data_IF_852173513922
#
_entry.id   IF_852173513922
#
_cell.length_a   1.000
_cell.length_b   1.000
_cell.length_c   1.000
_cell.angle_alpha   90.00
_cell.angle_beta   90.00
_cell.angle_gamma   90.00
#
_symmetry.space_group_name_H-M   'P 1'
#
loop_
_entity.id
_entity.type
_entity.pdbx_description
1 polymer ?
#
# COMPACT_ATOMS: atom_id res chain seq x y z
N UNK A 1 20.61 -13.25 -23.90
CA UNK A 1 20.31 -12.72 -22.52
C UNK A 1 20.24 -10.85 -22.51
N UNK A 2 20.64 -10.18 -23.56
CA UNK A 2 20.43 -8.78 -23.54
C UNK A 2 18.28 -9.14 -23.50
N UNK A 3 18.04 -9.93 -24.30
CA UNK A 3 16.30 -9.88 -23.88
C UNK A 3 15.83 -10.60 -23.01
N UNK A 4 16.17 -11.39 -22.39
CA UNK A 4 15.80 -11.54 -21.10
C UNK A 4 15.79 -10.97 -20.04
N UNK A 5 17.20 -10.04 -19.93
CA UNK A 5 16.68 -8.54 -18.73
C UNK A 5 15.89 -7.46 -19.27
N UNK A 6 15.42 -7.46 -20.94
CA UNK A 6 14.49 -6.41 -20.78
C UNK A 6 13.38 -6.98 -20.31
N UNK A 7 13.02 -8.25 -20.54
CA UNK A 7 11.94 -8.82 -19.72
C UNK A 7 11.89 -8.42 -18.85
N UNK A 8 12.79 -8.89 -18.01
CA UNK A 8 12.64 -8.58 -16.55
C UNK A 8 12.65 -7.21 -16.26
N UNK A 9 13.08 -6.30 -17.35
CA UNK A 9 13.32 -4.76 -16.46
C UNK A 9 11.21 -4.28 -17.06
N UNK A 10 11.30 -4.71 -18.01
CA UNK A 10 9.71 -4.36 -18.09
C UNK A 10 8.47 -4.82 -17.56
N UNK A 11 8.49 -6.12 -16.71
CA UNK A 11 7.76 -6.81 -15.60
C UNK A 11 7.63 -5.72 -14.24
N UNK A 12 9.36 -5.47 -13.91
CA UNK A 12 9.10 -4.17 -12.96
C UNK A 12 8.83 -3.38 -13.00
N UNK A 13 8.66 -2.95 -14.25
CA UNK A 13 8.35 -1.21 -14.93
C UNK A 13 6.64 -1.63 -14.72
N UNK A 14 5.94 -2.47 -14.68
CA UNK A 14 4.22 -2.47 -14.44
C UNK A 14 3.87 -2.66 -13.42
N UNK A 15 4.49 -3.04 -12.61
CA UNK A 15 4.41 -3.06 -11.18
C UNK A 15 4.37 -1.55 -10.29
N UNK A 16 5.56 -1.04 -10.85
CA UNK A 16 6.14 0.60 -10.68
C UNK A 16 4.94 1.39 -10.82
N UNK A 17 4.54 1.26 -12.41
CA UNK A 17 3.60 2.27 -13.04
C UNK A 17 2.26 2.15 -12.14
N UNK A 18 2.07 1.64 -11.16
CA UNK A 18 0.47 1.19 -10.53
C UNK A 18 0.82 1.66 -9.53
N UNK A 19 2.18 1.42 -8.76
CA UNK A 19 1.98 2.75 -7.53
C UNK A 19 2.66 4.19 -8.27
N UNK A 20 3.19 4.57 -9.52
CA UNK A 20 3.51 5.46 -9.63
C UNK A 20 1.79 6.50 -10.04
N UNK A 21 1.27 5.77 -10.46
CA UNK A 21 -0.20 6.71 -11.28
C UNK A 21 -1.18 7.46 -9.61
N UNK A 22 -0.44 6.74 -8.04
CA UNK A 22 -0.75 7.73 -7.08
C UNK A 22 0.02 8.21 -6.65
N UNK A 23 1.34 8.91 -7.13
CA UNK A 23 2.23 9.51 -6.24
C UNK A 23 1.42 11.11 -6.59
N UNK A 24 1.44 11.71 -5.67
CA UNK A 24 0.83 13.38 -5.19
C UNK A 24 -0.67 12.92 -5.36
N UNK A 25 -1.56 12.23 -5.50
CA UNK A 25 -2.71 12.22 -5.19
C UNK A 25 -2.68 11.09 -4.14
N UNK A 26 -2.25 10.37 -3.19
CA UNK A 26 -2.67 8.93 -2.61
C UNK A 26 -1.64 8.81 -2.07
N UNK A 27 -1.26 8.66 -0.37
CA UNK A 27 -0.69 7.73 0.53
C UNK A 27 -1.02 6.16 0.26
N UNK A 28 0.03 5.24 0.46
CA UNK A 28 -0.04 3.82 -0.36
C UNK A 28 0.15 2.74 1.27
N UNK A 29 -0.45 2.20 1.71
CA UNK A 29 -0.50 0.98 2.43
C UNK A 29 -0.18 -0.22 1.33
N UNK A 30 1.28 -1.19 1.55
CA UNK A 30 1.12 -2.19 0.61
C UNK A 30 0.98 -2.98 2.06
N UNK A 31 0.53 -3.85 1.57
CA UNK A 31 1.12 -5.79 2.26
C UNK A 31 1.26 -6.29 1.69
N UNK A 32 2.50 -7.40 1.98
CA UNK A 32 2.44 -8.24 0.97
C UNK A 32 3.04 -9.63 1.88
N UNK A 33 2.13 -10.82 1.38
CA UNK A 33 2.27 -11.66 2.24
C UNK A 33 2.70 -12.89 1.37
N UNK A 34 2.84 -14.23 1.68
CA UNK A 34 2.93 -16.22 1.20
C UNK A 34 1.78 -16.18 2.25
N UNK A 35 1.62 -17.28 1.64
CA UNK A 35 0.35 -18.31 1.71
C UNK A 35 0.37 -18.65 3.07
N UNK A 36 1.33 -18.91 3.69
CA UNK A 36 1.84 -18.97 5.02
C UNK A 36 1.08 -17.59 5.90
N UNK A 37 1.60 -16.54 5.59
CA UNK A 37 1.05 -15.50 5.98
C UNK A 37 -0.15 -14.97 6.03
N UNK A 38 -1.38 -15.61 4.96
CA UNK A 38 -2.20 -15.34 4.78
C UNK A 38 -3.05 -14.91 5.73
N UNK A 39 -3.31 -15.19 6.98
CA UNK A 39 -4.03 -14.54 8.22
C UNK A 39 -3.67 -13.52 8.66
N UNK A 40 -2.24 -13.39 8.73
CA UNK A 40 -1.41 -11.62 9.16
C UNK A 40 -2.17 -11.19 8.29
N UNK A 41 -1.90 -11.38 7.01
CA UNK A 41 -2.53 -10.26 5.65
C UNK A 41 -4.00 -10.21 6.33
N UNK A 42 -4.91 -10.67 5.94
CA UNK A 42 -6.39 -10.78 6.57
C UNK A 42 -6.65 -10.11 7.73
N UNK A 43 -5.60 -9.87 8.67
CA UNK A 43 -5.98 -9.69 9.92
C UNK A 43 -5.72 -8.09 9.89
N UNK A 44 -4.55 -7.98 9.27
CA UNK A 44 -4.43 -6.20 8.87
C UNK A 44 -5.38 -5.71 7.80
N UNK A 45 -5.86 -6.53 7.22
CA UNK A 45 -6.88 -6.13 6.54
C UNK A 45 -8.08 -5.55 7.38
N UNK A 46 -8.12 -6.15 8.12
CA UNK A 46 -9.51 -6.36 9.02
C UNK A 46 -9.41 -4.77 9.85
N UNK A 47 -7.99 -5.03 10.40
CA UNK A 47 -7.82 -3.62 10.83
C UNK A 47 -7.95 -2.64 10.57
N UNK A 48 -7.60 -2.34 9.19
CA UNK A 48 -7.78 -1.25 8.53
C UNK A 48 -9.26 -0.86 8.08
N UNK A 49 -10.02 -1.82 7.77
CA UNK A 49 -11.00 -1.71 7.30
C UNK A 49 -12.12 -1.27 8.47
N UNK A 50 -11.95 -1.33 9.40
CA UNK A 50 -12.44 -0.65 10.56
C UNK A 50 -12.63 0.64 10.78
N UNK A 51 -11.07 1.46 10.10
CA UNK A 51 -10.99 2.72 10.55
C UNK A 51 -11.03 3.25 8.69
N UNK A 52 -11.70 2.84 8.35
CA UNK A 52 -11.98 3.65 6.74
C UNK A 52 -11.88 5.06 6.44
N UNK A 53 -12.92 5.71 7.20
CA UNK A 53 -13.03 6.89 7.29
C UNK A 53 -11.75 7.64 7.91
N UNK A 54 -10.71 7.15 8.77
CA UNK A 54 -9.54 8.17 9.20
C UNK A 54 -8.61 7.71 7.45
N UNK A 55 -8.89 6.87 6.97
CA UNK A 55 -7.89 6.38 5.94
C UNK A 55 -8.10 7.28 4.63
N UNK A 56 -9.55 7.41 4.23
CA UNK A 56 -10.20 8.04 3.50
C UNK A 56 -9.61 9.60 3.77
N UNK A 57 -9.86 10.40 4.86
CA UNK A 57 -9.19 11.63 4.86
C UNK A 57 -8.06 11.78 4.82
N UNK A 58 -6.85 11.16 5.32
CA UNK A 58 -5.77 10.96 4.76
C UNK A 58 -5.19 10.50 3.65
N UNK A 59 -5.79 10.19 2.31
CA UNK A 59 -5.87 9.75 0.87
C UNK A 59 -5.13 8.58 1.28
N UNK A 60 -5.27 7.42 2.15
CA UNK A 60 -4.65 6.18 2.25
C UNK A 60 -5.34 5.21 1.25
N UNK A 61 -4.67 4.47 0.52
CA UNK A 61 -5.18 3.57 -0.27
C UNK A 61 -4.63 2.34 0.24
N UNK A 62 -5.06 0.90 0.34
CA UNK A 62 -4.25 -0.48 -0.10
C UNK A 62 -4.01 -1.12 -0.87
N UNK A 63 -3.05 -1.83 -1.13
CA UNK A 63 -2.88 -3.04 -1.68
C UNK A 63 -3.17 -3.91 -1.06
N UNK A 64 -3.25 -5.47 -1.07
CA UNK A 64 -2.97 -6.29 -0.04
C UNK A 64 -2.59 -7.03 -1.24
N UNK A 65 -1.39 -7.75 -1.02
CA UNK A 65 -1.22 -8.60 -1.99
C UNK A 65 -0.89 -10.13 -1.17
N UNK A 66 -1.24 -11.13 -1.58
CA UNK A 66 -1.26 -12.41 -0.81
C UNK A 66 -0.23 -13.37 -2.24
N UNK A 67 0.61 -14.23 -1.99
CA UNK A 67 0.77 -14.99 -3.50
C UNK A 67 1.19 -14.13 -4.50
N UNK A 68 -0.07 -14.72 -5.19
CA UNK A 68 -0.02 -13.81 -6.95
C UNK A 68 -0.95 -13.20 -6.87
N UNK A 69 -1.75 -12.74 -6.10
CA UNK A 69 -2.86 -12.33 -6.13
C UNK A 69 -2.98 -10.70 -5.36
N UNK A 70 -3.04 -9.76 -6.03
CA UNK A 70 -3.03 -8.24 -5.19
C UNK A 70 -4.87 -7.54 -4.96
N UNK A 71 -5.38 -7.72 -4.13
CA UNK A 71 -6.42 -6.75 -4.05
C UNK A 71 -6.63 -5.50 -3.88
N UNK A 72 -6.62 -4.31 -4.94
CA UNK A 72 -6.82 -2.86 -4.06
C UNK A 72 -7.64 -2.51 -3.69
N UNK A 73 -7.87 -1.50 -2.04
CA UNK A 73 -9.43 -1.10 -1.89
C UNK A 73 -8.68 0.59 -1.77
N UNK A 74 -9.27 1.32 -2.48
CA UNK A 74 -9.63 2.62 -1.90
C UNK A 74 -11.02 3.11 -1.09
N UNK A 75 -11.31 2.08 -0.52
CA UNK A 75 -12.35 2.46 0.27
C UNK A 75 -13.87 3.22 -0.18
N UNK A 76 -14.09 2.96 -1.36
CA UNK A 76 -15.07 4.20 -1.79
C UNK A 76 -15.68 3.42 -2.95
N UNK A 77 -14.65 2.53 -3.62
CA UNK A 77 -15.18 1.77 -4.69
C UNK A 77 -15.19 0.21 -4.37
N UNK A 78 -15.89 -0.71 -5.38
CA UNK A 78 -15.50 -1.88 -4.95
C UNK A 78 -13.79 -2.03 -5.35
N UNK A 79 -13.71 -3.16 -4.38
CA UNK A 79 -11.81 -3.78 -4.33
C UNK A 79 -11.65 -4.23 -6.10
N UNK A 80 -10.81 -4.01 -6.09
CA UNK A 80 -10.15 -4.40 -7.78
C UNK A 80 -9.12 -6.00 -7.25
N UNK A 81 -9.18 -6.62 -7.83
CA UNK A 81 -8.17 -7.86 -8.20
C UNK A 81 -7.50 -7.37 -9.22
N UNK A 82 -5.86 -8.65 -9.12
CA UNK A 82 -5.56 -8.36 -10.36
C UNK A 82 -4.09 -9.42 -9.43
N UNK A 83 -3.29 -10.17 -11.32
CA UNK A 83 -2.29 -10.94 -10.72
C UNK A 83 -0.64 -10.48 -10.30
N UNK A 84 0.03 -10.72 -9.95
CA UNK A 84 1.51 -10.23 -10.08
C UNK A 84 2.29 -11.43 -9.87
N UNK A 85 3.40 -11.01 -10.99
CA UNK A 85 4.49 -12.28 -10.90
C UNK A 85 5.28 -11.79 -9.74
N UNK A 86 5.50 -11.11 -8.93
CA UNK A 86 5.94 -11.31 -7.62
C UNK A 86 6.35 -12.32 -6.87
N UNK A 87 7.17 -13.09 -6.70
CA UNK A 87 6.77 -14.05 -5.44
C UNK A 87 7.16 -13.56 -3.80
N UNK A 88 5.76 -13.54 -3.20
CA UNK A 88 6.25 -12.58 -1.40
C UNK A 88 6.75 -13.73 -1.14
N UNK A 89 7.64 -13.28 0.06
CA UNK A 89 8.21 -14.65 1.37
C UNK A 89 7.71 -13.38 2.24
N UNK A 90 7.15 -14.22 3.77
CA UNK A 90 6.68 -13.91 4.80
C UNK A 90 5.91 -12.63 4.86
N UNK A 91 5.61 -11.79 5.83
CA UNK A 91 4.58 -10.86 5.67
C UNK A 91 5.45 -9.40 5.99
N UNK A 92 4.81 -8.30 5.32
CA UNK A 92 5.52 -7.20 5.54
C UNK A 92 4.20 -5.84 4.96
N UNK A 93 4.50 -4.94 5.78
CA UNK A 93 3.44 -3.67 5.61
C UNK A 93 4.75 -2.53 5.24
N UNK A 94 4.21 -1.88 3.90
CA UNK A 94 5.04 -0.42 3.77
C UNK A 94 4.13 0.48 3.57
N UNK A 95 4.59 1.92 4.21
CA UNK A 95 3.68 2.81 4.14
C UNK A 95 4.22 3.93 3.15
N UNK A 96 3.32 4.35 1.93
CA UNK A 96 3.96 4.84 1.21
C UNK A 96 3.78 6.72 0.59
N UNK A 97 4.67 6.93 0.99
CA UNK A 97 4.49 8.70 1.06
C UNK A 97 3.50 9.48 -0.18
N UNK A 98 2.81 10.70 -0.03
CA UNK A 98 2.30 11.17 -1.70
C UNK A 98 3.51 11.14 -2.54
N UNK A 99 4.93 11.71 -2.38
CA UNK A 99 5.85 12.14 -2.87
C UNK A 99 6.59 10.69 -3.68
N UNK A 100 6.13 9.56 -3.34
CA UNK A 100 5.96 8.29 -4.12
C UNK A 100 7.16 7.38 -3.08
N UNK A 101 8.00 8.27 -2.13
CA UNK A 101 8.81 7.37 -1.08
C UNK A 101 8.40 6.72 0.25
N UNK A 102 8.82 5.38 0.66
CA UNK A 102 9.03 4.65 1.76
C UNK A 102 8.80 5.56 2.79
N UNK A 103 7.72 5.69 3.81
CA UNK A 103 7.77 6.31 5.32
C UNK A 103 7.96 5.24 6.28
N UNK A 104 7.54 4.20 6.17
CA UNK A 104 7.94 3.07 7.27
C UNK A 104 7.46 1.98 6.59
N UNK A 105 7.88 0.92 7.50
CA UNK A 105 7.90 -0.94 6.88
C UNK A 105 8.13 -1.70 8.43
N UNK A 106 7.22 -2.66 8.42
CA UNK A 106 7.05 -3.82 9.31
C UNK A 106 6.56 -4.87 8.56
N UNK A 107 7.49 -5.69 9.74
CA UNK A 107 7.27 -6.95 9.18
C UNK A 107 6.42 -8.03 10.23
N UNK A 108 5.59 -7.13 11.28
CA UNK A 108 4.53 -7.28 12.04
C UNK A 108 3.36 -6.88 11.55
N UNK A 109 1.70 -7.42 12.03
CA UNK A 109 0.71 -6.95 11.80
C UNK A 109 0.85 -5.51 12.62
N UNK A 110 0.43 -4.21 12.28
CA UNK A 110 0.59 -3.08 12.97
C UNK A 110 -0.99 -2.68 13.32
N UNK A 111 -1.18 -1.65 14.31
CA UNK A 111 -2.41 -0.98 14.63
C UNK A 111 -2.74 0.18 13.72
N UNK A 112 -3.33 0.58 12.77
CA UNK A 112 -3.77 1.47 12.23
C UNK A 112 -3.32 2.83 12.27
N UNK A 113 -3.03 3.13 13.99
CA UNK A 113 -2.81 4.17 14.60
C UNK A 113 -1.35 4.47 14.60
N UNK A 114 -0.82 3.55 14.05
CA UNK A 114 1.07 3.50 13.46
C UNK A 114 1.10 4.59 12.46
N UNK A 115 0.22 4.17 11.66
CA UNK A 115 0.40 4.33 10.11
C UNK A 115 -0.77 6.15 10.16
N UNK A 116 -1.33 6.81 11.19
CA UNK A 116 -2.03 7.31 11.23
C UNK A 116 -1.51 8.70 11.63
N UNK A 117 -0.86 8.40 13.15
CA UNK A 117 -0.43 9.16 13.78
C UNK A 117 1.39 9.58 12.88
N UNK A 118 2.01 8.54 11.90
CA UNK A 118 2.73 9.16 11.51
C UNK A 118 2.83 10.04 10.36
N UNK A 119 1.33 9.56 9.84
CA UNK A 119 0.71 10.81 8.41
C UNK A 119 0.77 12.09 9.30
N UNK A 120 -0.06 12.37 10.56
CA UNK A 120 -0.28 13.76 10.74
C UNK A 120 1.02 14.57 11.24
N UNK A 121 1.95 13.61 11.37
CA UNK A 121 3.41 14.52 11.36
C UNK A 121 4.06 15.20 10.38
N UNK A 122 3.72 14.62 8.77
CA UNK A 122 4.32 14.82 7.90
C UNK A 122 3.63 16.24 7.47
N UNK A 123 4.52 17.06 6.55
CA UNK A 123 4.28 18.22 6.49
C UNK A 123 3.29 18.24 5.19
N UNK A 124 3.22 17.60 4.20
CA UNK A 124 2.12 17.53 3.28
C UNK A 124 1.17 16.92 4.08
N UNK A 125 0.95 16.45 5.19
CA UNK A 125 -0.37 16.38 5.88
C UNK A 125 -1.14 17.78 6.96
N UNK A 126 -0.06 18.17 7.19
CA UNK A 126 -0.56 19.65 7.78
C UNK A 126 -0.49 20.62 6.95
N UNK A 127 -0.44 20.74 5.69
CA UNK A 127 -0.71 21.56 4.90
C UNK A 127 -1.74 21.66 4.37
N UNK A 128 -2.29 19.97 4.08
CA UNK A 128 -3.88 19.89 4.33
C UNK A 128 -4.79 20.32 4.96
N UNK A 129 -4.25 19.79 6.28
CA UNK A 129 -5.06 20.36 7.45
C UNK A 129 -5.31 21.75 7.33
N UNK A 130 -4.56 22.51 6.92
CA UNK A 130 -4.37 24.27 6.74
C UNK A 130 -4.87 24.64 5.77
N UNK A 131 -5.42 23.85 4.54
CA UNK A 131 -5.91 24.65 3.46
C UNK A 131 -7.51 24.43 3.47
N UNK A 132 -7.86 23.32 5.01
CA UNK A 132 -9.41 23.02 5.03
C UNK A 132 -9.91 24.38 6.11
N UNK A 133 -8.97 25.20 6.35
CA UNK A 133 -9.66 26.60 7.17
C UNK A 133 -9.78 27.66 5.90
#
# INVERSE_FOLDING_TARGET
MKYLILIILFSNAMWSQNLESHQWKDRILVVNADEKNRERAESQYLLLNKEQQKLIDRKIVLYKCIADTCMFYDWKNTPKMFKTDTTKQGFSIVLIGLDGGEKYKSNTVEKPDVFLNLIDTMPMRRQELRNRK
#
